data_IF_798519316651
#
_entry.id   IF_798519316651
#
_cell.length_a   1.000
_cell.length_b   1.000
_cell.length_c   1.000
_cell.angle_alpha   90.00
_cell.angle_beta   90.00
_cell.angle_gamma   90.00
#
_symmetry.space_group_name_H-M   'P 1'
#
loop_
_entity.id
_entity.type
_entity.pdbx_description
1 polymer ?
#
# COMPACT_ATOMS: atom_id res chain seq x y z
N UNK A 1 9.89 28.46 -11.05
CA UNK A 1 10.67 28.21 -9.63
C UNK A 1 9.36 27.66 -9.32
N UNK A 2 9.81 26.66 -8.07
CA UNK A 2 9.24 26.13 -7.26
C UNK A 2 9.87 26.32 -5.73
N UNK A 3 8.99 26.95 -4.81
CA UNK A 3 9.34 27.16 -3.44
C UNK A 3 8.61 26.37 -2.38
N UNK A 4 8.94 25.80 -1.22
CA UNK A 4 8.28 24.95 -0.14
C UNK A 4 9.22 25.38 1.41
N UNK A 5 7.96 26.32 1.70
CA UNK A 5 8.27 26.28 2.83
C UNK A 5 7.55 25.08 4.21
N UNK A 6 8.32 24.68 4.63
CA UNK A 6 8.20 23.54 5.59
C UNK A 6 8.27 23.82 7.15
N UNK A 7 7.09 23.66 7.44
CA UNK A 7 7.06 24.33 8.80
C UNK A 7 6.81 22.99 10.13
N UNK A 8 7.95 22.51 10.93
CA UNK A 8 7.82 21.70 11.82
C UNK A 8 7.72 22.43 13.62
N UNK A 9 6.63 21.98 13.59
CA UNK A 9 6.61 22.32 15.20
C UNK A 9 6.30 21.51 16.01
N UNK A 10 7.33 21.34 17.44
CA UNK A 10 7.67 20.56 18.82
C UNK A 10 6.83 20.64 19.51
N UNK A 11 6.32 19.84 20.18
CA UNK A 11 6.90 18.30 20.13
C UNK A 11 5.57 17.99 18.88
N UNK A 12 6.05 16.96 18.04
CA UNK A 12 5.37 16.70 16.77
C UNK A 12 4.82 15.37 16.85
N UNK A 13 5.99 14.45 17.48
CA UNK A 13 5.80 13.19 17.87
C UNK A 13 6.37 12.46 18.91
N UNK A 14 6.28 11.33 19.17
CA UNK A 14 7.21 10.24 20.43
C UNK A 14 8.58 9.81 19.81
N UNK A 15 9.21 10.09 18.43
CA UNK A 15 10.28 9.61 18.03
C UNK A 15 10.91 10.65 17.60
N UNK A 16 12.13 10.63 17.02
CA UNK A 16 12.58 11.68 15.95
C UNK A 16 12.19 11.71 14.42
N UNK A 17 11.67 12.92 14.17
CA UNK A 17 10.34 12.85 13.16
C UNK A 17 11.09 13.59 11.90
N UNK A 18 12.40 14.25 12.20
CA UNK A 18 12.84 15.38 10.70
C UNK A 18 12.70 16.63 10.98
N UNK A 19 13.07 17.05 10.40
CA UNK A 19 11.98 18.41 9.56
C UNK A 19 12.61 18.87 7.75
N UNK A 20 11.48 19.15 7.33
CA UNK A 20 12.04 20.25 5.71
C UNK A 20 11.19 18.87 4.81
N UNK A 21 12.38 18.36 3.76
CA UNK A 21 11.80 17.68 3.04
C UNK A 21 13.19 16.51 2.96
N UNK A 22 12.06 15.12 2.86
CA UNK A 22 13.18 14.14 3.41
C UNK A 22 12.97 13.18 2.61
N UNK A 23 12.36 12.76 1.71
CA UNK A 23 12.08 11.82 0.94
C UNK A 23 12.03 12.91 -0.68
N UNK A 24 12.06 11.78 -1.69
CA UNK A 24 12.62 12.09 -3.15
C UNK A 24 11.39 12.96 -3.95
N UNK A 25 11.72 14.11 -4.39
CA UNK A 25 10.55 14.68 -4.90
C UNK A 25 10.92 14.38 -6.16
N UNK A 26 10.04 14.28 -6.81
CA UNK A 26 9.57 13.47 -8.35
C UNK A 26 8.58 14.64 -9.24
N UNK A 27 9.26 14.91 -10.27
CA UNK A 27 7.93 15.68 -11.15
C UNK A 27 7.65 14.68 -12.23
N UNK A 28 6.30 14.26 -12.38
CA UNK A 28 5.78 13.66 -13.38
C UNK A 28 4.75 14.16 -14.27
N UNK A 29 5.49 13.95 -15.91
CA UNK A 29 5.32 14.42 -16.97
C UNK A 29 4.34 13.87 -17.41
N UNK A 30 3.00 14.02 -17.93
CA UNK A 30 2.17 12.88 -18.44
C UNK A 30 1.68 13.44 -20.18
N UNK A 31 1.09 12.70 -20.87
CA UNK A 31 0.20 13.04 -21.85
C UNK A 31 -1.16 13.36 -20.82
N UNK A 32 -2.07 14.44 -21.80
CA UNK A 32 -3.24 14.92 -21.25
C UNK A 32 -4.49 13.29 -21.03
N UNK A 33 -4.25 12.44 -21.93
CA UNK A 33 -4.73 11.12 -21.54
C UNK A 33 -3.68 9.77 -21.17
N UNK A 34 -3.90 9.61 -19.77
CA UNK A 34 -2.62 8.58 -19.30
C UNK A 34 -3.44 7.97 -17.94
N UNK A 35 -2.51 6.89 -17.70
CA UNK A 35 -2.87 6.00 -16.54
C UNK A 35 -2.92 6.81 -14.81
N UNK A 36 -3.91 6.77 -14.50
CA UNK A 36 -4.04 7.82 -13.21
C UNK A 36 -3.36 7.11 -12.00
N UNK A 37 -2.41 8.32 -11.42
CA UNK A 37 -1.08 7.93 -10.49
C UNK A 37 -1.92 6.91 -9.97
N UNK A 38 -1.40 5.27 -9.38
CA UNK A 38 -1.54 3.86 -8.38
C UNK A 38 -2.91 3.67 -9.29
N UNK A 39 -4.03 3.80 -10.20
CA UNK A 39 -4.58 3.65 -11.03
C UNK A 39 -4.48 2.15 -11.45
N UNK A 40 -3.54 1.70 -11.35
CA UNK A 40 -3.46 0.13 -11.86
C UNK A 40 -3.43 -0.73 -10.50
N UNK A 41 -4.56 -1.74 -11.04
CA UNK A 41 -4.78 -2.77 -9.79
C UNK A 41 -4.77 -4.18 -10.33
N UNK A 42 -3.67 -4.90 -9.71
CA UNK A 42 -3.23 -6.39 -10.13
C UNK A 42 -4.06 -7.49 -9.17
N UNK A 43 -4.94 -8.48 -9.26
CA UNK A 43 -5.52 -9.26 -8.68
C UNK A 43 -4.90 -11.07 -9.58
N UNK A 44 -4.83 -11.50 -8.17
CA UNK A 44 -4.91 -13.27 -9.21
C UNK A 44 -5.43 -14.08 -8.46
N UNK A 45 -7.07 -13.95 -8.24
CA UNK A 45 -7.95 -14.50 -7.27
C UNK A 45 -8.03 -16.27 -7.23
N UNK A 46 -7.45 -16.55 -8.35
CA UNK A 46 -7.03 -18.21 -8.25
C UNK A 46 -5.91 -18.95 -8.43
N UNK A 47 -4.91 -18.21 -7.77
CA UNK A 47 -3.64 -18.59 -7.39
C UNK A 47 -3.51 -19.84 -7.18
N UNK A 48 -3.93 -19.89 -5.88
CA UNK A 48 -3.74 -21.42 -4.77
C UNK A 48 -4.16 -22.63 -5.92
N UNK A 49 -5.54 -22.41 -6.30
CA UNK A 49 -5.89 -23.54 -7.07
C UNK A 49 -4.95 -23.88 -8.69
N UNK A 50 -4.31 -22.58 -9.13
CA UNK A 50 -4.26 -22.17 -10.44
C UNK A 50 -2.55 -22.61 -10.92
N UNK A 51 -1.74 -22.63 -9.74
CA UNK A 51 -0.50 -22.23 -9.03
C UNK A 51 0.48 -23.50 -9.93
N UNK A 52 -0.28 -24.64 -10.43
CA UNK A 52 0.62 -25.44 -11.03
C UNK A 52 0.63 -25.68 -12.27
N UNK A 53 -0.71 -24.92 -13.26
CA UNK A 53 -1.07 -24.64 -14.49
C UNK A 53 -0.70 -23.12 -14.98
N UNK A 54 -1.70 -22.29 -15.85
CA UNK A 54 -2.06 -21.46 -15.75
C UNK A 54 -2.46 -20.39 -14.97
N UNK A 55 -2.21 -19.75 -14.42
CA UNK A 55 -2.42 -18.34 -13.83
C UNK A 55 -3.13 -17.16 -14.28
N UNK A 56 -4.54 -16.83 -13.78
CA UNK A 56 -5.12 -15.83 -14.08
C UNK A 56 -4.52 -14.67 -13.56
N UNK A 57 -4.00 -13.60 -14.39
CA UNK A 57 -3.68 -12.44 -13.56
C UNK A 57 -4.61 -11.24 -14.12
N UNK A 58 -5.88 -10.49 -12.88
CA UNK A 58 -6.54 -9.59 -13.76
C UNK A 58 -6.36 -8.53 -13.14
N UNK A 59 -6.16 -7.78 -14.57
CA UNK A 59 -5.34 -6.28 -14.64
C UNK A 59 -6.75 -5.45 -14.89
N UNK A 60 -6.51 -4.12 -13.56
CA UNK A 60 -7.62 -3.27 -14.14
C UNK A 60 -6.73 -2.17 -14.01
N UNK A 61 -6.71 -0.79 -15.38
CA UNK A 61 -6.46 0.14 -15.20
C UNK A 61 -7.02 1.80 -15.70
N UNK A 62 -7.01 2.13 -14.47
CA UNK A 62 -7.98 3.77 -14.67
C UNK A 62 -7.09 4.36 -15.48
N UNK A 63 -7.80 4.70 -16.57
CA UNK A 63 -7.50 5.77 -17.62
C UNK A 63 -7.87 7.42 -17.46
N UNK A 64 -7.43 8.42 -17.53
CA UNK A 64 -7.76 9.74 -17.05
C UNK A 64 -7.54 10.37 -18.70
N UNK A 65 -8.52 11.17 -18.60
CA UNK A 65 -8.40 12.14 -20.06
C UNK A 65 -9.02 13.59 -19.23
N UNK A 66 -7.43 14.47 -19.24
CA UNK A 66 -7.47 15.38 -19.20
C UNK A 66 -7.74 16.75 -20.39
N UNK A 67 -7.87 16.25 -22.03
CA UNK A 67 -8.32 17.16 -22.80
C UNK A 67 -9.34 17.78 -23.07
N UNK A 68 -9.71 18.22 -24.13
CA UNK A 68 -11.18 19.01 -23.91
C UNK A 68 -11.64 18.72 -25.11
N UNK A 69 -11.20 17.25 -25.74
CA UNK A 69 -11.95 16.42 -26.73
C UNK A 69 -12.01 14.92 -26.12
N UNK A 70 -13.02 14.25 -26.61
CA UNK A 70 -13.50 12.87 -26.41
C UNK A 70 -12.01 12.56 -27.35
N UNK A 71 -11.27 10.91 -27.12
CA UNK A 71 -10.79 10.18 -27.66
C UNK A 71 -10.55 8.69 -27.86
N UNK A 72 -10.63 7.60 -28.62
CA UNK A 72 -10.45 6.67 -28.53
C UNK A 72 -9.12 5.85 -28.03
N UNK A 73 -9.38 4.85 -26.99
CA UNK A 73 -8.76 4.56 -26.23
C UNK A 73 -8.36 3.21 -26.64
N UNK A 74 -6.90 2.68 -26.69
CA UNK A 74 -6.65 0.82 -26.28
C UNK A 74 -5.46 0.81 -24.94
N UNK A 75 -5.43 0.09 -24.00
CA UNK A 75 -5.01 -0.29 -23.38
C UNK A 75 -3.78 -1.96 -23.96
N UNK A 76 -2.48 -1.71 -23.67
CA UNK A 76 -2.18 -3.06 -24.09
C UNK A 76 -1.28 -3.33 -22.98
N UNK A 77 -1.08 -5.17 -22.46
CA UNK A 77 -0.52 -5.37 -21.14
C UNK A 77 0.40 -6.47 -21.65
N UNK A 78 1.36 -6.61 -21.04
CA UNK A 78 2.38 -7.59 -21.01
C UNK A 78 3.22 -7.47 -19.27
N UNK A 79 3.37 -9.30 -19.23
CA UNK A 79 3.92 -9.23 -17.80
C UNK A 79 5.28 -9.95 -18.02
N UNK A 80 6.40 -9.13 -17.77
CA UNK A 80 7.70 -9.72 -17.75
C UNK A 80 8.54 -10.06 -16.08
N UNK A 81 8.94 -10.84 -16.21
CA UNK A 81 9.91 -11.43 -15.14
C UNK A 81 10.66 -10.24 -14.50
N UNK A 82 10.64 -9.86 -13.58
CA UNK A 82 11.87 -8.50 -13.31
C UNK A 82 13.12 -8.81 -13.48
N UNK A 83 13.67 -8.08 -14.34
CA UNK A 83 14.90 -8.00 -15.19
C UNK A 83 14.52 -8.57 -16.71
N UNK A 84 13.36 -8.47 -17.24
CA UNK A 84 13.00 -8.37 -18.61
C UNK A 84 12.64 -9.68 -19.18
N UNK A 85 12.59 -10.75 -18.70
CA UNK A 85 11.99 -11.67 -19.56
C UNK A 85 10.32 -11.80 -19.80
N UNK A 86 9.79 -11.52 -20.92
CA UNK A 86 8.26 -11.46 -21.36
C UNK A 86 7.77 -12.99 -20.83
N UNK A 87 6.98 -12.85 -19.84
CA UNK A 87 6.01 -14.34 -19.63
C UNK A 87 4.52 -14.53 -20.24
N UNK A 88 4.49 -13.27 -20.64
CA UNK A 88 2.80 -12.99 -21.63
C UNK A 88 2.92 -12.85 -22.64
N UNK A 89 2.19 -13.09 -23.99
CA UNK A 89 2.02 -12.12 -25.00
C UNK A 89 1.56 -10.67 -24.71
N UNK A 90 1.53 -10.23 -25.89
CA UNK A 90 0.87 -8.32 -25.57
C UNK A 90 -0.66 -9.21 -25.38
N UNK A 91 -1.59 -8.48 -24.84
CA UNK A 91 -2.88 -8.31 -24.35
C UNK A 91 -3.62 -7.31 -24.81
N UNK A 92 -4.59 -7.23 -25.32
CA UNK A 92 -4.98 -5.47 -26.15
C UNK A 92 -6.11 -5.50 -25.50
N UNK A 93 -6.95 -4.62 -24.92
CA UNK A 93 -8.33 -4.36 -24.68
C UNK A 93 -9.07 -3.84 -26.25
N UNK A 94 -10.41 -3.85 -26.25
CA UNK A 94 -11.34 -3.42 -27.06
C UNK A 94 -10.97 -2.03 -27.37
N UNK A 95 -10.96 -1.35 -28.42
CA UNK A 95 -11.62 0.20 -28.29
C UNK A 95 -12.74 0.53 -27.44
N UNK A 96 -12.46 2.18 -27.15
CA UNK A 96 -13.09 2.50 -25.97
C UNK A 96 -13.28 3.82 -25.93
N UNK A 97 -14.73 4.70 -26.29
CA UNK A 97 -14.47 5.99 -26.11
C UNK A 97 -14.34 6.88 -24.70
N UNK A 98 -13.35 7.38 -24.34
CA UNK A 98 -13.47 7.84 -23.27
C UNK A 98 -13.32 9.70 -23.28
N UNK A 99 -14.47 10.05 -22.75
CA UNK A 99 -15.12 11.43 -23.17
C UNK A 99 -14.09 12.73 -22.49
N UNK A 100 -13.90 13.91 -23.21
CA UNK A 100 -13.60 15.04 -22.71
C UNK A 100 -13.46 15.20 -20.46
N UNK A 101 -12.61 15.18 -20.16
CA UNK A 101 -12.72 15.43 -18.66
C UNK A 101 -13.35 14.10 -17.86
N UNK A 102 -13.31 12.92 -18.25
CA UNK A 102 -13.58 11.80 -17.63
C UNK A 102 -12.65 10.95 -17.26
N UNK A 103 -12.82 9.44 -16.92
CA UNK A 103 -12.28 8.59 -16.21
C UNK A 103 -12.51 7.49 -17.12
N UNK A 104 -11.79 6.29 -17.21
CA UNK A 104 -12.46 5.18 -17.16
C UNK A 104 -11.51 3.95 -17.00
N UNK A 105 -12.32 3.04 -16.31
CA UNK A 105 -11.67 1.84 -16.45
C UNK A 105 -11.26 0.84 -17.85
N UNK A 106 -9.81 0.26 -18.00
CA UNK A 106 -9.74 -0.96 -18.73
C UNK A 106 -9.60 -2.05 -18.17
N UNK A 107 -10.23 -2.93 -18.51
CA UNK A 107 -9.56 -4.43 -17.94
C UNK A 107 -9.14 -5.67 -18.83
N UNK A 108 -8.50 -6.58 -18.36
CA UNK A 108 -7.49 -7.19 -18.95
C UNK A 108 -7.29 -8.41 -18.21
N UNK A 109 -7.39 -10.15 -18.59
CA UNK A 109 -6.67 -10.90 -18.14
C UNK A 109 -5.41 -11.58 -18.71
N UNK A 110 -4.36 -11.82 -17.80
CA UNK A 110 -3.27 -12.36 -18.66
C UNK A 110 -2.78 -13.68 -17.58
N UNK A 111 -2.62 -14.88 -19.04
CA UNK A 111 -2.46 -16.08 -18.32
C UNK A 111 -0.87 -16.20 -18.15
N UNK A 112 -0.22 -16.60 -16.88
CA UNK A 112 1.00 -16.97 -16.65
C UNK A 112 1.15 -18.28 -16.39
N UNK A 113 1.99 -19.35 -17.25
CA UNK A 113 2.01 -20.36 -17.09
C UNK A 113 2.94 -20.75 -15.92
N UNK A 114 2.51 -21.60 -14.77
CA UNK A 114 3.51 -21.76 -13.56
C UNK A 114 4.60 -21.29 -12.86
N UNK A 115 3.64 -19.33 -12.83
CA UNK A 115 4.79 -18.55 -12.22
C UNK A 115 5.36 -18.94 -11.05
N UNK A 116 6.58 -18.56 -10.76
CA UNK A 116 7.44 -18.38 -9.39
C UNK A 116 7.08 -17.49 -8.38
N UNK A 117 6.16 -18.00 -7.42
CA UNK A 117 5.55 -17.59 -6.01
C UNK A 117 6.28 -16.85 -5.68
N UNK A 118 6.49 -15.16 -5.02
CA UNK A 118 6.87 -14.83 -3.85
C UNK A 118 6.78 -15.20 -2.61
N UNK A 119 8.17 -15.45 -1.59
CA UNK A 119 7.82 -15.73 -0.47
C UNK A 119 9.38 -14.73 0.38
N UNK A 120 9.40 -15.15 1.72
CA UNK A 120 10.28 -14.87 2.43
C UNK A 120 11.07 -15.89 2.81
N UNK A 121 10.72 -17.30 2.25
CA UNK A 121 11.68 -18.41 2.51
C UNK A 121 13.07 -18.29 1.78
N UNK A 122 13.38 -17.18 1.01
CA UNK A 122 14.81 -17.82 0.07
C UNK A 122 15.36 -16.63 -0.02
N UNK A 123 16.51 -16.22 -0.63
CA UNK A 123 17.26 -14.90 -0.67
C UNK A 123 16.64 -13.96 -1.56
N UNK A 124 16.14 -14.74 -2.96
CA UNK A 124 16.40 -14.03 -4.44
C UNK A 124 14.48 -14.40 -4.67
N UNK A 125 13.13 -13.73 -3.97
CA UNK A 125 11.91 -13.66 -4.06
C UNK A 125 11.66 -13.57 -5.42
N UNK A 126 10.83 -14.10 -6.06
CA UNK A 126 10.54 -14.13 -7.75
C UNK A 126 9.56 -12.44 -7.38
N UNK A 127 9.93 -11.71 -8.29
CA UNK A 127 9.43 -10.69 -8.75
C UNK A 127 8.69 -10.45 -10.00
N UNK A 128 7.81 -9.66 -10.89
CA UNK A 128 7.00 -9.28 -12.00
C UNK A 128 6.84 -7.91 -12.15
N UNK A 129 6.42 -7.58 -13.62
CA UNK A 129 6.49 -6.01 -13.85
C UNK A 129 5.10 -6.47 -14.67
N UNK A 130 4.22 -5.49 -14.75
CA UNK A 130 3.36 -5.54 -15.35
C UNK A 130 3.67 -4.14 -16.18
N UNK A 131 3.79 -4.64 -17.44
CA UNK A 131 3.64 -3.47 -18.79
C UNK A 131 2.38 -3.11 -19.22
N UNK A 132 2.10 -1.36 -18.90
CA UNK A 132 0.92 -1.06 -19.19
C UNK A 132 1.33 -0.13 -20.42
N UNK A 133 0.64 0.06 -21.84
CA UNK A 133 0.85 1.02 -22.45
C UNK A 133 -0.05 1.23 -23.27
N UNK A 134 -0.70 3.28 -22.93
CA UNK A 134 -1.82 3.33 -23.17
C UNK A 134 -1.80 4.65 -24.75
N UNK A 135 -2.79 3.57 -25.66
CA UNK A 135 -2.84 4.18 -27.00
C UNK A 135 -4.15 5.39 -27.03
N UNK A 136 -4.18 6.40 -27.38
CA UNK A 136 -4.88 7.42 -27.45
C UNK A 136 -4.60 7.79 -29.23
N UNK A 137 -6.06 7.43 -30.03
CA UNK A 137 -6.06 7.84 -31.13
C UNK A 137 -5.12 6.72 -32.32
N UNK A 138 -4.48 6.22 -31.70
CA UNK A 138 -3.67 5.08 -32.15
C UNK A 138 -2.50 5.39 -31.70
N UNK A 139 -2.31 6.42 -31.23
CA UNK A 139 -0.75 6.79 -30.63
C UNK A 139 -0.47 6.11 -29.22
N UNK A 140 0.93 5.41 -29.31
CA UNK A 140 1.69 5.22 -27.60
C UNK A 140 1.47 6.94 -27.14
N UNK A 141 0.91 6.94 -26.25
CA UNK A 141 0.93 8.32 -25.36
C UNK A 141 1.33 7.99 -23.79
N UNK A 142 1.35 6.93 -23.10
CA UNK A 142 1.83 6.57 -22.03
C UNK A 142 2.13 5.30 -22.02
N UNK A 143 2.90 4.94 -20.89
CA UNK A 143 3.92 3.71 -20.73
C UNK A 143 4.05 3.92 -19.19
N UNK A 144 3.62 2.71 -18.58
CA UNK A 144 3.72 2.50 -16.92
C UNK A 144 4.39 1.08 -16.86
N UNK A 145 5.12 0.91 -15.48
CA UNK A 145 5.56 -0.58 -14.96
C UNK A 145 5.37 -0.72 -13.35
N UNK A 146 4.39 -1.23 -13.16
CA UNK A 146 4.11 -1.92 -11.82
C UNK A 146 4.33 -3.22 -11.32
N UNK A 147 5.08 -3.23 -10.09
CA UNK A 147 5.68 -3.57 -9.70
C UNK A 147 5.17 -5.03 -9.03
N UNK A 148 4.80 -6.13 -9.18
CA UNK A 148 4.30 -7.35 -8.24
C UNK A 148 4.56 -8.73 -7.96
N UNK A 149 3.91 -9.47 -7.28
CA UNK A 149 4.34 -10.90 -7.34
C UNK A 149 3.47 -11.49 -6.99
N UNK A 150 3.58 -13.20 -7.67
CA UNK A 150 2.59 -14.17 -7.42
C UNK A 150 2.71 -14.46 -6.05
N UNK A 151 1.45 -14.52 -4.96
CA UNK A 151 1.04 -15.20 -3.69
C UNK A 151 -0.13 -15.49 -3.24
N UNK A 152 -0.29 -16.36 -2.15
CA UNK A 152 -1.46 -16.13 -1.48
C UNK A 152 -1.22 -16.68 0.18
N UNK A 153 -1.78 -15.89 0.91
CA UNK A 153 -2.24 -16.56 2.08
C UNK A 153 -3.22 -16.72 2.88
N UNK A 154 -2.86 -17.43 4.40
CA UNK A 154 -4.05 -17.88 4.76
C UNK A 154 -3.57 -17.47 6.27
N UNK A 155 -4.74 -16.85 7.38
CA UNK A 155 -4.58 -16.81 8.51
C UNK A 155 -5.86 -16.95 9.11
N UNK A 156 -5.57 -18.15 10.36
CA UNK A 156 -6.74 -18.89 10.73
C UNK A 156 -6.64 -18.63 12.35
N UNK A 157 -7.17 -19.23 13.31
CA UNK A 157 -7.27 -18.67 15.08
C UNK A 157 -6.05 -20.05 15.18
N UNK A 158 -6.43 -21.11 15.08
CA UNK A 158 -5.53 -22.27 14.96
C UNK A 158 -4.77 -22.91 14.64
N UNK A 159 -4.58 -22.37 13.46
CA UNK A 159 -3.02 -22.38 12.01
C UNK A 159 -1.81 -21.64 12.42
N UNK A 160 -2.72 -20.42 12.43
CA UNK A 160 -1.61 -18.61 12.19
C UNK A 160 -1.30 -18.98 10.61
N UNK A 161 -0.48 -17.88 10.50
CA UNK A 161 -0.10 -17.94 9.06
C UNK A 161 0.45 -18.60 8.09
N UNK A 162 0.12 -18.55 7.00
CA UNK A 162 0.97 -19.45 5.93
C UNK A 162 0.74 -18.62 4.83
N UNK A 163 1.87 -18.85 3.91
CA UNK A 163 2.26 -18.06 2.77
C UNK A 163 2.63 -19.06 1.67
N UNK A 164 1.63 -19.05 0.35
CA UNK A 164 1.78 -20.33 -0.46
C UNK A 164 1.87 -21.64 0.38
N UNK A 165 1.07 -21.75 1.18
CA UNK A 165 1.11 -22.73 2.06
C UNK A 165 1.75 -23.37 2.64
N UNK A 166 3.05 -22.99 2.84
CA UNK A 166 3.83 -22.93 4.00
C UNK A 166 3.21 -22.13 5.43
N UNK A 167 3.39 -22.80 6.37
CA UNK A 167 3.54 -21.61 7.77
C UNK A 167 4.68 -21.03 7.99
N UNK A 168 4.72 -19.35 8.46
CA UNK A 168 5.06 -18.83 8.45
C UNK A 168 5.13 -18.37 10.15
N UNK A 169 6.09 -18.63 10.95
CA UNK A 169 6.31 -17.70 12.10
C UNK A 169 6.61 -16.15 11.87
N UNK A 170 6.29 -15.22 12.65
CA UNK A 170 6.51 -14.04 12.43
C UNK A 170 7.81 -13.75 13.34
N UNK A 171 8.88 -13.59 12.51
CA UNK A 171 10.23 -12.94 13.53
C UNK A 171 10.36 -11.51 12.99
N UNK A 172 9.55 -10.54 13.59
CA UNK A 172 8.89 -8.93 12.93
C UNK A 172 9.85 -8.11 14.16
N UNK A 173 10.20 -7.07 13.13
CA UNK A 173 10.78 -6.08 13.82
C UNK A 173 9.88 -4.55 13.72
N UNK A 174 9.84 -3.66 14.71
CA UNK A 174 9.29 -2.57 14.50
C UNK A 174 10.17 -1.36 13.83
N UNK A 175 9.92 -0.75 13.03
CA UNK A 175 11.22 0.01 12.22
C UNK A 175 10.55 1.66 12.15
N UNK A 176 11.05 2.73 13.10
CA UNK A 176 11.11 3.96 12.25
C UNK A 176 11.49 4.30 11.09
N UNK A 177 11.30 5.61 10.48
CA UNK A 177 12.29 5.88 9.33
C UNK A 177 13.34 7.14 9.39
N UNK A 178 13.65 6.52 10.22
CA UNK A 178 15.15 7.36 10.70
C UNK A 178 16.66 6.38 10.56
N UNK A 179 17.64 7.14 9.78
CA UNK A 179 18.96 6.38 9.77
C UNK A 179 19.76 7.13 11.01
N UNK A 180 20.29 7.15 12.31
CA UNK A 180 20.54 7.99 12.45
C UNK A 180 21.82 8.87 12.13
N UNK A 181 22.80 8.89 11.71
CA UNK A 181 23.42 9.62 11.26
C UNK A 181 22.96 11.20 9.99
N UNK A 182 22.23 10.12 9.11
CA UNK A 182 21.34 10.81 8.06
C UNK A 182 19.92 11.34 8.27
N UNK A 183 19.53 10.94 9.64
CA UNK A 183 18.36 11.37 10.12
C UNK A 183 17.67 10.79 9.42
N UNK A 184 16.47 11.68 8.88
CA UNK A 184 14.81 11.01 8.11
C UNK A 184 15.31 10.73 6.28
N UNK A 185 16.36 11.71 6.58
CA UNK A 185 16.89 11.33 5.20
C UNK A 185 16.66 10.05 4.42
N UNK A 186 15.57 9.81 2.96
CA UNK A 186 15.28 8.88 2.74
C UNK A 186 16.50 8.37 1.53
N UNK A 187 17.55 7.46 1.62
CA UNK A 187 18.80 6.97 1.18
C UNK A 187 18.57 5.31 0.79
N UNK A 188 18.20 5.40 -0.50
CA UNK A 188 17.92 3.78 -0.54
C UNK A 188 19.52 2.85 -0.39
N UNK A 189 20.39 3.12 -0.47
CA UNK A 189 21.57 2.29 -0.02
C UNK A 189 21.90 1.90 1.44
N UNK A 190 21.13 3.52 2.22
CA UNK A 190 21.22 3.38 3.61
C UNK A 190 20.11 2.18 3.98
N UNK A 191 18.68 2.16 3.34
CA UNK A 191 17.73 1.48 3.94
C UNK A 191 18.05 0.02 3.28
N UNK A 192 18.19 0.02 2.11
CA UNK A 192 18.50 -1.53 1.74
C UNK A 192 19.51 -2.42 2.60
N UNK A 193 20.86 -1.86 3.23
CA UNK A 193 22.04 -2.14 4.08
C UNK A 193 21.28 -2.40 5.01
N UNK A 194 20.48 -1.39 5.95
CA UNK A 194 19.17 -1.63 7.25
C UNK A 194 18.54 -3.12 6.84
N UNK A 195 17.77 -3.07 6.28
CA UNK A 195 16.80 -4.14 5.81
C UNK A 195 17.64 -5.41 5.58
N UNK A 196 18.32 -5.76 4.56
CA UNK A 196 18.96 -6.83 4.87
C UNK A 196 19.63 -7.09 5.61
N UNK A 197 20.43 -6.61 6.90
CA UNK A 197 21.08 -7.48 7.71
C UNK A 197 19.86 -7.31 8.95
N UNK A 198 18.99 -7.06 8.65
CA UNK A 198 17.82 -7.45 9.47
C UNK A 198 17.39 -9.29 9.14
N UNK A 199 16.75 -8.82 7.75
CA UNK A 199 17.18 -10.73 7.35
C UNK A 199 18.00 -11.62 7.60
N UNK A 200 19.20 -10.82 7.71
CA UNK A 200 20.54 -11.57 7.79
C UNK A 200 20.23 -11.97 9.25
N UNK A 201 20.03 -11.39 9.98
CA UNK A 201 19.57 -11.43 11.42
C UNK A 201 18.13 -12.78 11.91
N UNK A 202 17.75 -13.03 10.86
CA UNK A 202 16.65 -13.75 11.01
C UNK A 202 15.37 -13.10 10.70
N UNK A 203 15.12 -11.83 10.86
CA UNK A 203 13.94 -11.29 10.59
C UNK A 203 13.25 -11.56 9.16
N UNK A 204 12.41 -11.83 9.13
CA UNK A 204 11.26 -11.98 7.69
C UNK A 204 9.81 -11.00 7.91
N UNK A 205 9.71 -10.23 8.80
CA UNK A 205 8.44 -9.59 8.85
C UNK A 205 8.48 -7.80 9.51
N UNK A 206 8.14 -6.66 9.01
CA UNK A 206 8.85 -5.68 9.51
C UNK A 206 7.69 -4.80 9.63
N UNK A 207 6.83 -4.19 10.89
CA UNK A 207 5.98 -2.86 10.86
C UNK A 207 6.42 -1.25 10.97
N UNK A 208 6.26 -0.68 10.04
CA UNK A 208 6.48 0.58 10.28
C UNK A 208 5.61 1.29 10.90
N UNK A 209 6.70 1.66 11.59
CA UNK A 209 6.06 2.70 13.31
C UNK A 209 5.97 4.00 12.45
N UNK A 210 5.14 5.14 13.10
CA UNK A 210 3.77 4.59 13.11
C UNK A 210 2.85 5.75 11.86
N UNK A 211 3.60 5.53 10.47
CA UNK A 211 3.51 6.71 9.45
C UNK A 211 3.64 5.38 8.75
N UNK A 212 3.04 5.78 7.36
CA UNK A 212 3.22 5.20 6.02
C UNK A 212 4.67 5.64 5.71
N UNK A 213 5.39 3.99 5.22
CA UNK A 213 6.72 3.73 4.74
C UNK A 213 7.07 4.59 3.61
N UNK A 214 7.84 4.43 3.10
CA UNK A 214 8.47 5.33 1.55
C UNK A 214 8.84 4.12 0.25
N UNK A 215 8.04 4.47 -0.69
CA UNK A 215 7.94 4.00 -1.65
C UNK A 215 9.28 2.52 -1.81
N UNK A 216 10.64 3.37 -1.37
CA UNK A 216 11.78 2.99 -1.51
C UNK A 216 11.41 1.59 -0.13
N UNK A 217 11.19 1.76 0.82
CA UNK A 217 11.23 1.03 1.45
C UNK A 217 10.16 -0.16 1.72
N UNK A 218 9.30 0.00 1.24
CA UNK A 218 7.88 -1.07 0.03
C UNK A 218 8.87 -1.94 -0.54
N UNK A 219 9.63 -1.03 -1.72
CA UNK A 219 10.75 -1.59 -3.21
C UNK A 219 11.24 -2.91 -2.17
N UNK A 220 12.32 -2.35 -1.47
CA UNK A 220 12.98 -2.93 -1.02
C UNK A 220 13.35 -4.03 0.02
N UNK A 221 11.58 -3.91 0.94
CA UNK A 221 11.26 -5.53 1.33
C UNK A 221 10.32 -6.11 0.64
N UNK A 222 9.65 -6.07 -0.73
CA UNK A 222 9.65 -7.21 -1.90
C UNK A 222 10.70 -7.79 -2.42
N UNK A 223 12.17 -6.99 -2.57
CA UNK A 223 12.94 -7.41 -3.08
C UNK A 223 14.04 -8.47 -2.52
N UNK A 224 13.79 -7.96 -1.16
CA UNK A 224 14.50 -9.08 0.16
C UNK A 224 13.66 -10.09 0.55
N UNK A 225 12.43 -9.94 0.14
CA UNK A 225 11.45 -10.81 0.99
C UNK A 225 10.94 -10.79 2.29
N UNK A 226 10.50 -9.79 2.85
CA UNK A 226 10.29 -9.12 4.37
C UNK A 226 9.01 -8.88 3.46
N UNK A 227 7.66 -9.82 5.31
CA UNK A 227 6.55 -9.37 5.03
C UNK A 227 6.54 -7.82 5.30
N UNK A 228 5.33 -7.06 5.04
CA UNK A 228 5.55 -5.84 5.56
C UNK A 228 3.78 -5.45 5.93
N UNK A 229 3.63 -5.12 7.69
CA UNK A 229 2.67 -4.79 8.28
C UNK A 229 2.46 -3.11 7.48
N UNK A 230 1.71 -2.37 7.27
CA UNK A 230 2.07 -0.79 6.80
C UNK A 230 0.89 -0.08 7.92
N UNK A 231 1.48 0.54 8.68
CA UNK A 231 0.90 1.16 9.54
C UNK A 231 0.44 2.55 8.87
N UNK A 232 -0.20 3.68 9.40
CA UNK A 232 -0.48 4.97 8.73
C UNK A 232 -0.60 6.30 9.91
N UNK A 233 -1.35 5.58 11.41
CA UNK A 233 -1.24 6.88 12.20
C UNK A 233 -0.73 6.12 13.81
N UNK A 234 0.12 6.88 14.34
CA UNK A 234 0.02 7.41 15.62
C UNK A 234 -0.92 7.75 16.31
N UNK A 235 -2.01 8.09 16.12
CA UNK A 235 -3.08 8.89 16.52
C UNK A 235 -4.21 9.41 15.67
N UNK A 236 -4.89 9.25 16.78
CA UNK A 236 -6.29 9.74 15.28
C UNK A 236 -6.73 11.78 16.20
N UNK A 237 -7.98 11.50 16.46
CA UNK A 237 -8.79 12.47 16.62
C UNK A 237 -8.41 13.54 17.78
N UNK A 238 -7.87 12.53 18.88
CA UNK A 238 -7.73 12.79 20.16
C UNK A 238 -6.07 13.03 20.51
N UNK A 239 -5.04 13.36 19.43
CA UNK A 239 -3.70 12.86 19.43
C UNK A 239 -2.97 12.69 21.19
N UNK A 240 -1.64 12.86 20.38
CA UNK A 240 -0.57 12.74 21.77
C UNK A 240 0.29 13.57 21.73
N UNK A 241 0.55 13.99 21.21
CA UNK A 241 1.27 15.73 20.91
C UNK A 241 0.61 16.79 20.75
N UNK A 242 0.53 18.20 21.35
CA UNK A 242 0.13 18.99 20.74
C UNK A 242 0.25 19.55 19.02
N UNK A 243 1.35 19.09 18.18
CA UNK A 243 1.25 19.26 17.12
C UNK A 243 1.52 18.38 15.90
N UNK A 244 0.94 17.01 16.44
CA UNK A 244 0.80 15.70 15.85
C UNK A 244 -0.47 15.45 14.70
N UNK A 245 -0.79 14.68 14.14
CA UNK A 245 -1.41 14.60 12.96
C UNK A 245 -2.81 14.68 13.60
N UNK A 246 -3.07 14.31 14.89
CA UNK A 246 -4.56 14.80 15.64
C UNK A 246 -4.97 15.77 15.10
N UNK A 247 -4.67 17.04 15.31
CA UNK A 247 -5.03 17.81 14.54
C UNK A 247 -5.43 17.95 12.87
N UNK A 248 -4.65 17.25 12.42
CA UNK A 248 -5.75 17.67 10.52
C UNK A 248 -6.77 16.14 10.65
N UNK A 249 -6.60 14.73 11.64
CA UNK A 249 -7.45 14.12 11.60
C UNK A 249 -8.83 13.66 10.82
N UNK A 250 -9.58 14.99 11.49
CA UNK A 250 -11.09 14.61 10.91
C UNK A 250 -11.24 15.99 9.77
N UNK A 251 -10.22 16.90 9.71
CA UNK A 251 -10.45 18.36 9.06
C UNK A 251 -10.90 17.32 7.80
N UNK A 252 -11.38 18.14 6.65
CA UNK A 252 -11.48 18.00 5.03
C UNK A 252 -10.07 18.53 4.83
N UNK A 253 -9.55 17.42 3.93
CA UNK A 253 -8.69 17.74 3.17
C UNK A 253 -8.76 18.63 2.03
N UNK A 254 -7.70 18.94 1.95
CA UNK A 254 -7.30 20.45 0.88
C UNK A 254 -6.53 20.12 -0.04
N UNK A 255 -5.92 18.79 -0.39
CA UNK A 255 -5.21 18.14 -1.06
C UNK A 255 -6.49 18.54 -2.91
N UNK A 256 -5.40 18.43 -3.99
CA UNK A 256 -5.60 18.52 -5.32
C UNK A 256 -6.52 17.02 -5.75
N UNK A 257 -5.89 15.77 -5.27
CA UNK A 257 -6.32 15.01 -5.60
C UNK A 257 -7.31 14.23 -4.23
N UNK A 258 -7.72 15.07 -3.53
CA UNK A 258 -8.89 14.87 -2.55
C UNK A 258 -10.10 15.02 -2.63
N UNK A 259 -10.91 13.76 -2.52
CA UNK A 259 -12.22 13.63 -3.20
C UNK A 259 -13.20 14.95 -2.43
N UNK A 260 -14.52 15.12 -2.76
CA UNK A 260 -14.79 16.07 -1.92
C UNK A 260 -15.62 15.39 -0.69
N UNK A 261 -15.20 16.04 0.26
CA UNK A 261 -15.56 16.10 1.67
C UNK A 261 -14.73 14.51 2.13
N UNK A 262 -13.81 14.82 1.78
CA UNK A 262 -12.75 13.89 1.94
C UNK A 262 -12.05 14.03 3.62
N UNK A 263 -11.94 13.79 4.44
CA UNK A 263 -10.88 13.86 5.63
C UNK A 263 -9.34 13.68 4.83
N UNK A 264 -8.35 14.59 5.79
CA UNK A 264 -7.13 14.03 5.92
C UNK A 264 -6.42 12.63 6.11
N UNK A 265 -7.76 12.09 7.42
CA UNK A 265 -7.44 10.28 7.64
C UNK A 265 -8.06 9.90 6.42
N UNK A 266 -8.98 10.26 5.78
CA UNK A 266 -9.29 9.17 4.88
C UNK A 266 -8.88 9.02 3.57
N UNK A 267 -8.33 10.43 2.91
CA UNK A 267 -7.12 11.01 2.00
C UNK A 267 -5.96 10.46 2.02
N UNK A 268 -5.32 10.64 3.55
CA UNK A 268 -3.93 9.94 3.72
C UNK A 268 -3.20 8.17 3.45
N UNK A 269 -5.11 7.50 4.57
CA UNK A 269 -5.14 6.49 4.30
C UNK A 269 -5.31 5.74 3.08
N UNK A 270 -6.23 5.71 2.66
CA UNK A 270 -6.15 5.59 0.62
C UNK A 270 -5.10 5.37 0.05
N UNK A 271 -4.59 6.94 0.12
CA UNK A 271 -3.43 6.87 -0.80
C UNK A 271 -2.20 6.06 -0.31
N UNK A 272 -1.95 6.01 1.15
CA UNK A 272 -1.55 4.92 1.53
C UNK A 272 -1.55 3.00 0.72
N UNK A 273 -3.20 2.73 1.14
CA UNK A 273 -3.46 1.70 -0.13
C UNK A 273 -3.46 1.48 -1.54
N UNK A 274 -3.44 2.77 -2.45
CA UNK A 274 -3.55 3.06 -3.46
C UNK A 274 -2.79 2.90 -3.85
N UNK A 275 -1.51 3.14 -3.04
CA UNK A 275 0.01 2.80 -3.70
C UNK A 275 0.81 1.90 -3.22
N UNK A 276 0.64 0.76 -2.25
CA UNK A 276 0.95 -0.24 -1.57
C UNK A 276 -0.06 -1.68 -2.17
N UNK A 277 -0.96 -1.43 -2.97
CA UNK A 277 -1.75 -2.60 -2.78
C UNK A 277 -1.35 -3.83 -4.57
N UNK A 278 -0.64 -3.43 -4.85
CA UNK A 278 0.30 -4.34 -5.75
C UNK A 278 1.23 -4.94 -5.44
N UNK A 279 2.05 -4.19 -3.95
CA UNK A 279 2.99 -5.02 -3.40
C UNK A 279 3.16 -6.23 -2.64
N UNK A 280 4.19 -7.35 -3.11
CA UNK A 280 3.63 -8.06 -2.53
C UNK A 280 4.10 -8.70 -1.12
N UNK A 281 4.75 -7.35 -0.75
CA UNK A 281 5.27 -7.89 0.50
C UNK A 281 4.51 -7.24 1.69
N UNK A 282 3.28 -6.44 1.23
CA UNK A 282 2.32 -5.83 2.07
C UNK A 282 1.45 -7.34 2.11
N UNK A 283 1.23 -8.11 3.38
CA UNK A 283 0.41 -8.53 4.17
C UNK A 283 -0.88 -7.97 4.60
N UNK A 284 -0.39 -6.73 6.24
CA UNK A 284 -1.24 -6.44 6.71
C UNK A 284 -1.92 -4.44 6.83
N UNK A 285 -2.56 -3.92 6.07
CA UNK A 285 -2.66 -2.27 7.00
C UNK A 285 -2.96 -2.17 8.49
N UNK A 286 -2.67 -1.25 8.74
CA UNK A 286 -3.00 -0.84 10.29
C UNK A 286 -2.95 0.20 10.28
N UNK A 287 -4.35 0.38 11.17
CA UNK A 287 -4.90 1.73 10.83
C UNK A 287 -4.20 2.86 12.34
N UNK A 288 -3.62 2.23 13.37
CA UNK A 288 -3.33 3.19 14.24
C UNK A 288 -2.50 2.16 15.47
N UNK A 289 -1.62 2.73 16.02
CA UNK A 289 -1.08 2.28 17.06
C UNK A 289 -1.36 3.30 18.50
N UNK A 290 -2.10 2.53 19.52
CA UNK A 290 -2.03 2.47 21.38
C UNK A 290 -3.33 3.47 20.90
N UNK A 291 -4.26 3.73 19.96
CA UNK A 291 -4.94 4.67 20.14
C UNK A 291 -5.90 5.25 21.41
N UNK A 292 -5.54 5.94 22.29
CA UNK A 292 -6.27 6.46 23.70
C UNK A 292 -7.89 6.47 23.48
N UNK A 293 -8.16 6.78 22.11
CA UNK A 293 -9.90 7.19 22.37
C UNK A 293 -10.25 6.35 21.68
N UNK A 294 -9.78 5.15 21.03
CA UNK A 294 -10.75 3.88 20.68
C UNK A 294 -10.81 2.66 21.77
N UNK A 295 -11.98 3.52 22.35
CA UNK A 295 -12.44 3.17 23.61
C UNK A 295 -13.61 1.85 23.48
N UNK A 296 -14.53 2.31 21.84
CA UNK A 296 -15.68 1.94 21.47
C UNK A 296 -16.95 2.91 22.08
N UNK A 297 -16.91 3.93 22.04
CA UNK A 297 -17.66 5.06 22.31
C UNK A 297 -18.80 4.93 20.75
N UNK A 298 -19.19 5.52 20.38
CA UNK A 298 -19.69 5.64 19.25
C UNK A 298 -19.21 6.38 18.30
N UNK A 299 -18.25 7.63 19.14
CA UNK A 299 -17.83 8.31 17.44
C UNK A 299 -16.01 7.44 16.88
N UNK A 300 -15.26 6.71 18.36
CA UNK A 300 -14.96 5.58 18.12
C UNK A 300 -15.14 4.60 17.35
N UNK A 301 -16.24 4.00 17.45
CA UNK A 301 -16.77 3.14 16.62
C UNK A 301 -17.12 3.72 14.75
N UNK A 302 -17.65 4.35 14.63
CA UNK A 302 -17.82 4.88 13.59
C UNK A 302 -16.50 5.35 12.83
N UNK A 303 -15.26 5.68 13.61
CA UNK A 303 -13.83 6.13 13.00
C UNK A 303 -13.37 4.71 12.61
N UNK A 304 -13.08 3.86 13.23
CA UNK A 304 -12.91 2.16 12.87
C UNK A 304 -13.67 1.74 12.10
N UNK A 305 -14.66 1.80 11.58
CA UNK A 305 -15.63 1.27 10.54
C UNK A 305 -15.57 2.05 9.20
N UNK A 306 -14.80 3.54 9.25
CA UNK A 306 -14.81 4.51 8.38
C UNK A 306 -13.46 4.18 7.94
N UNK A 307 -12.18 3.76 8.62
CA UNK A 307 -11.06 3.54 8.21
C UNK A 307 -10.98 1.97 7.69
N UNK A 308 -11.79 0.92 8.24
CA UNK A 308 -11.34 -0.35 7.17
C UNK A 308 -12.21 0.33 6.27
N UNK A 309 -13.27 0.70 5.95
CA UNK A 309 -13.70 0.60 4.69
C UNK A 309 -13.37 1.55 3.97
N UNK A 310 -12.33 2.75 4.45
CA UNK A 310 -11.45 3.15 3.42
C UNK A 310 -10.74 2.21 2.77
N UNK A 311 -9.94 1.26 4.07
CA UNK A 311 -8.75 0.23 3.33
C UNK A 311 -9.63 -0.39 2.24
N UNK A 312 -10.53 -1.40 2.43
CA UNK A 312 -11.56 -2.57 1.74
C UNK A 312 -12.16 -1.83 0.31
N UNK A 313 -12.59 -0.84 0.33
CA UNK A 313 -12.51 0.09 -1.10
C UNK A 313 -11.79 0.11 -1.99
N UNK A 314 -10.72 0.26 -1.43
CA UNK A 314 -9.70 -0.04 -2.38
C UNK A 314 -8.50 -1.44 -2.86
N UNK A 315 -8.11 -1.90 -1.51
CA UNK A 315 -7.89 -3.54 -0.79
C UNK A 315 -8.60 -4.48 -0.55
N UNK A 316 -9.44 -5.36 -1.26
CA UNK A 316 -10.29 -6.24 -0.65
C UNK A 316 -9.15 -7.60 0.10
N UNK A 317 -7.97 -7.41 -0.29
CA UNK A 317 -6.99 -8.76 -0.29
C UNK A 317 -6.40 -9.39 0.86
N UNK A 318 -6.30 -7.68 2.06
CA UNK A 318 -5.33 -7.73 2.89
C UNK A 318 -6.04 -7.65 4.51
N UNK A 319 -5.78 -8.18 4.96
CA UNK A 319 -6.33 -8.26 6.65
C UNK A 319 -5.73 -6.55 7.42
N UNK A 320 -6.94 -6.29 7.99
CA UNK A 320 -6.63 -4.75 8.68
C UNK A 320 -6.95 -4.86 10.00
N UNK A 321 -5.67 -4.12 10.66
CA UNK A 321 -5.15 -4.79 12.22
C UNK A 321 -5.41 -2.84 13.00
N UNK A 322 -4.91 -3.10 13.89
CA UNK A 322 -4.40 -1.93 14.79
C UNK A 322 -3.60 -1.97 16.32
N UNK A 323 -2.51 -2.00 16.27
CA UNK A 323 -1.46 -1.74 17.40
C UNK A 323 -2.48 -1.70 18.74
N UNK A 324 -3.01 -2.30 19.68
CA UNK A 324 -3.05 -1.77 20.91
C UNK A 324 -3.24 -2.41 22.09
N UNK A 325 -2.67 -1.23 23.07
CA UNK A 325 -2.08 -1.39 24.74
C UNK A 325 -3.18 -1.54 25.26
N UNK A 326 -4.36 -1.57 24.70
CA UNK A 326 -5.67 -1.56 26.09
C UNK A 326 -6.12 -2.26 25.70
N UNK A 327 -6.41 -4.34 24.88
CA UNK A 327 -6.77 -5.03 24.37
C UNK A 327 -6.23 -6.09 25.51
N UNK A 328 -6.07 -5.37 26.56
CA UNK A 328 -5.44 -5.98 27.85
C UNK A 328 -6.85 -7.14 28.25
N UNK A 329 -6.58 -8.47 29.09
CA UNK A 329 -7.65 -9.30 28.76
C UNK A 329 -8.76 -9.07 29.89
N UNK A 330 -10.23 -8.82 29.73
CA UNK A 330 -10.49 -10.03 30.99
C UNK A 330 -11.37 -9.20 31.94
N UNK A 331 -11.07 -7.47 32.28
CA UNK A 331 -11.34 -6.66 33.12
C UNK A 331 -11.71 -5.69 32.78
N UNK A 332 -12.70 -5.35 32.62
CA UNK A 332 -13.34 -4.10 32.17
C UNK A 332 -13.17 -2.96 31.35
N UNK A 333 -12.45 -4.23 30.23
CA UNK A 333 -11.98 -3.21 28.54
C UNK A 333 -13.20 -2.18 27.98
N UNK A 334 -14.36 -2.44 28.57
CA UNK A 334 -15.59 -1.98 28.14
C UNK A 334 -16.21 -1.57 26.50
N UNK A 335 -15.15 -1.21 25.84
CA UNK A 335 -15.44 -1.04 24.60
C UNK A 335 -14.38 -1.32 23.37
N UNK A 336 -12.94 -1.45 24.14
CA UNK A 336 -11.89 -1.98 23.24
C UNK A 336 -12.53 -3.35 22.41
N UNK A 337 -13.03 -4.22 22.86
CA UNK A 337 -13.45 -5.42 22.65
C UNK A 337 -14.79 -5.20 21.22
N UNK A 338 -15.08 -3.71 21.16
CA UNK A 338 -16.07 -3.36 20.03
C UNK A 338 -15.35 -3.09 18.91
N UNK A 339 -13.76 -2.42 19.15
CA UNK A 339 -12.99 -2.37 18.32
C UNK A 339 -12.48 -3.24 17.64
N UNK A 340 -12.01 -4.27 18.01
CA UNK A 340 -11.73 -5.35 17.72
C UNK A 340 -12.42 -6.11 16.49
N UNK A 341 -14.03 -5.96 17.25
CA UNK A 341 -14.88 -7.06 16.15
C UNK A 341 -14.58 -6.49 14.90
N UNK A 342 -14.48 -5.19 14.17
CA UNK A 342 -14.29 -4.50 13.62
C UNK A 342 -13.04 -4.46 12.51
N UNK A 343 -12.38 -5.20 13.11
CA UNK A 343 -11.05 -5.62 12.64
C UNK A 343 -10.47 -7.25 11.74
N UNK A 344 -9.84 -7.56 11.04
CA UNK A 344 -9.47 -8.92 10.46
C UNK A 344 -8.34 -9.58 11.38
N UNK A 345 -7.92 -8.86 12.29
CA UNK A 345 -6.88 -9.34 13.27
C UNK A 345 -6.93 -7.95 14.28
N UNK A 346 -6.31 -8.89 15.24
CA UNK A 346 -6.20 -8.49 16.88
C UNK A 346 -4.49 -8.28 16.88
N UNK A 347 -4.04 -6.77 17.09
CA UNK A 347 -2.70 -6.51 17.17
C UNK A 347 -2.46 -6.18 18.45
N UNK A 348 -1.98 -6.23 19.64
CA UNK A 348 -1.41 -6.31 21.04
C UNK A 348 0.24 -5.61 21.25
N UNK A 349 0.15 -5.16 21.47
CA UNK A 349 1.40 -3.56 21.70
C UNK A 349 1.79 -4.15 23.17
#
# INVERSE_FOLDING_TARGET
>A
MIAVHAVNKQPSSRWYSGSGIYRDVTLQVTDKVHVEKNGTTILTPKLEEQQHGKVETHVTSKIVNTDDKDHELVAEYQIVERGGHAVTGLVRTASRTLKAHESTSLDAILEVERPKLWTVLNDKPALYELITRVYRDGQLVDAKKDLFGYRYYHWTPNEGFSLNGERIKFHGVSLHHDHGALGAEENYKAEYRRLKQMKEMGVNSIRTTHNPASEQTLQIAAELGLLVQEEVFDTWYGGKKPYDYGRFFEKDATHPEARKGEKWSDFDLRTMVERGKNNPAIFMWSIGNEIGEANGDAHSLATVKRLVKVIKDVDKTRYVTMGADKFRFGNGSGGHEKIADELDAVGFN
#
